data_IF_080898078184
#
_entry.id   IF_080898078184
#
_cell.length_a   1.000
_cell.length_b   1.000
_cell.length_c   1.000
_cell.angle_alpha   90.00
_cell.angle_beta   90.00
_cell.angle_gamma   90.00
#
_symmetry.space_group_name_H-M   'P 1'
#
loop_
_entity.id
_entity.type
_entity.pdbx_description
1 polymer ?
#
# COMPACT_ATOMS: atom_id res chain seq x y z
N UNK A 1 -2.11 10.41 20.50
CA UNK A 1 -2.74 9.24 19.90
C UNK A 1 -2.05 8.18 19.34
N UNK A 2 -1.90 7.13 20.17
CA UNK A 2 -0.93 5.99 19.11
C UNK A 2 -0.88 6.01 17.85
N UNK A 3 -0.22 6.01 16.77
CA UNK A 3 -0.47 6.30 15.34
C UNK A 3 -0.23 5.12 15.04
N UNK A 4 -1.53 3.76 15.15
CA UNK A 4 -1.32 2.59 15.14
C UNK A 4 -1.04 2.01 13.67
N UNK A 5 0.47 1.28 13.82
CA UNK A 5 0.92 0.83 12.61
C UNK A 5 0.51 -0.41 11.35
N UNK A 6 0.10 0.04 10.58
CA UNK A 6 -0.34 -1.14 9.86
C UNK A 6 0.59 -1.50 8.53
N UNK A 7 0.66 -3.10 8.67
CA UNK A 7 1.44 -3.75 7.03
C UNK A 7 0.23 -3.88 6.29
N UNK A 8 -0.21 -3.19 5.10
CA UNK A 8 -0.45 -3.66 4.12
C UNK A 8 -0.26 -4.32 2.84
N UNK A 9 -0.10 -5.77 2.67
CA UNK A 9 0.06 -6.15 1.60
C UNK A 9 -0.90 -5.88 0.58
N UNK A 10 0.22 -5.07 -0.01
CA UNK A 10 0.07 -4.18 -1.26
C UNK A 10 0.30 -4.73 -2.73
N UNK A 11 -0.72 -5.00 -3.70
CA UNK A 11 -0.73 -5.45 -4.92
C UNK A 11 -0.67 -4.73 -5.97
N UNK A 12 -0.87 -3.35 -5.57
CA UNK A 12 -0.91 -2.24 -6.96
C UNK A 12 -2.36 -2.14 -7.94
N UNK A 13 -3.01 -3.24 -7.31
CA UNK A 13 -4.74 -2.99 -7.56
C UNK A 13 -5.37 -2.42 -7.09
N UNK A 14 -6.75 -1.84 -7.65
CA UNK A 14 -7.49 -1.49 -7.46
C UNK A 14 -7.94 -1.19 -5.60
N UNK A 15 -8.29 -2.29 -5.46
CA UNK A 15 -8.51 -2.69 -4.10
C UNK A 15 -7.62 -1.96 -2.92
N UNK A 16 -6.48 -2.82 -3.11
CA UNK A 16 -5.39 -2.20 -2.39
C UNK A 16 -5.07 -1.01 -2.57
N UNK A 17 -5.16 -0.34 -3.30
CA UNK A 17 -5.06 1.17 -3.66
C UNK A 17 -6.24 1.91 -2.44
N UNK A 18 -7.16 1.36 -2.56
CA UNK A 18 -8.60 2.15 -2.06
C UNK A 18 -8.33 1.98 -0.23
N UNK A 19 -7.86 0.72 -0.38
CA UNK A 19 -7.46 0.23 1.11
C UNK A 19 -6.29 0.96 1.66
N UNK A 20 -5.21 1.32 1.10
CA UNK A 20 -4.26 1.86 1.47
C UNK A 20 -4.58 3.53 1.86
N UNK A 21 -5.81 4.21 0.74
CA UNK A 21 -5.59 5.82 0.99
C UNK A 21 -7.25 5.68 2.04
N UNK A 22 -7.78 4.80 2.44
CA UNK A 22 -8.87 4.30 3.46
C UNK A 22 -8.03 4.56 4.78
N UNK A 23 -7.14 3.70 5.00
CA UNK A 23 -6.33 3.67 5.89
C UNK A 23 -5.58 4.37 6.58
N UNK A 24 -5.25 5.36 5.86
CA UNK A 24 -4.50 6.80 6.28
C UNK A 24 -5.37 7.63 6.46
N UNK A 25 -6.36 7.98 5.50
CA UNK A 25 -7.99 8.76 5.81
C UNK A 25 -8.30 8.34 7.53
N UNK A 26 -8.13 7.10 7.99
CA UNK A 26 -8.47 6.94 9.60
C UNK A 26 -7.37 7.09 10.35
N UNK A 27 -6.14 7.46 9.93
CA UNK A 27 -5.19 8.02 11.21
C UNK A 27 -4.05 7.02 11.35
N UNK A 28 -3.90 5.84 10.52
CA UNK A 28 -2.82 5.07 10.76
C UNK A 28 -1.89 5.23 9.79
N UNK A 29 -0.59 4.78 10.36
CA UNK A 29 0.67 4.92 9.25
C UNK A 29 0.56 3.48 8.73
N UNK A 30 0.73 3.75 7.18
CA UNK A 30 0.83 2.28 6.73
C UNK A 30 1.91 2.22 6.24
N UNK A 31 2.36 1.02 6.09
CA UNK A 31 3.42 0.20 5.16
C UNK A 31 2.81 -0.23 4.02
N UNK A 32 3.15 0.05 2.82
CA UNK A 32 3.06 -0.72 1.70
C UNK A 32 3.85 -2.26 1.77
N UNK A 33 3.84 -3.33 1.71
CA UNK A 33 4.48 -4.36 1.40
C UNK A 33 3.94 -5.05 -0.06
N UNK A 34 5.05 -5.16 -1.25
CA UNK A 34 4.60 -5.68 -2.38
C UNK A 34 5.95 -7.15 -2.18
N UNK A 35 5.08 -8.49 -2.14
CA UNK A 35 6.16 -9.48 -2.59
C UNK A 35 6.21 -9.89 -3.64
N UNK A 36 7.18 -10.04 -3.81
CA UNK A 36 7.39 -11.08 -5.34
C UNK A 36 7.79 -12.16 -5.10
N UNK A 37 6.54 -13.17 -5.42
CA UNK A 37 6.51 -14.63 -5.56
C UNK A 37 6.87 -14.99 -6.88
N UNK A 38 7.22 -14.78 -7.61
CA UNK A 38 7.63 -14.99 -8.93
C UNK A 38 6.20 -14.68 -10.28
N UNK A 39 5.28 -13.81 -9.72
CA UNK A 39 4.22 -12.81 -10.87
C UNK A 39 5.37 -12.27 -11.82
N UNK A 40 4.97 -11.85 -13.06
CA UNK A 40 5.22 -11.08 -14.18
C UNK A 40 4.35 -9.69 -13.83
N UNK A 41 4.46 -9.21 -13.20
CA UNK A 41 3.77 -7.67 -12.47
C UNK A 41 5.24 -6.41 -12.65
N UNK A 42 4.36 -5.31 -13.06
CA UNK A 42 5.53 -3.97 -12.87
C UNK A 42 5.36 -3.40 -11.17
N UNK A 43 6.46 -4.07 -10.75
CA UNK A 43 6.54 -3.64 -9.13
C UNK A 43 7.22 -2.55 -9.11
N UNK A 44 8.12 -1.94 -9.91
CA UNK A 44 7.96 -0.26 -9.86
C UNK A 44 6.75 0.73 -9.98
N UNK A 45 5.81 0.19 -10.87
CA UNK A 45 4.66 1.13 -11.01
C UNK A 45 4.03 0.83 -9.71
N UNK A 46 3.63 -0.16 -9.50
CA UNK A 46 3.03 -0.69 -7.89
C UNK A 46 3.81 -0.09 -6.97
N UNK A 47 4.82 0.27 -6.60
CA UNK A 47 5.47 0.80 -5.87
C UNK A 47 5.70 2.86 -5.79
N UNK A 48 5.92 3.18 -7.38
CA UNK A 48 5.29 4.47 -7.62
C UNK A 48 3.70 4.85 -7.19
N UNK A 49 3.30 4.03 -7.33
CA UNK A 49 1.61 4.38 -6.89
C UNK A 49 1.23 4.53 -5.41
N UNK A 50 1.74 3.30 -4.80
CA UNK A 50 1.50 3.35 -3.49
C UNK A 50 2.18 4.48 -2.76
N UNK A 51 3.75 5.17 -3.40
CA UNK A 51 3.97 6.15 -2.66
C UNK A 51 3.10 7.49 -3.18
N UNK A 52 2.86 7.44 -4.18
CA UNK A 52 1.76 8.54 -4.53
C UNK A 52 0.12 9.02 -4.32
N UNK A 53 -0.37 7.75 -3.78
CA UNK A 53 -1.01 7.63 -2.51
C UNK A 53 -0.77 8.16 -1.00
N UNK A 54 0.49 7.96 -0.95
CA UNK A 54 0.98 7.98 0.40
C UNK A 54 1.49 7.22 1.67
N UNK A 55 1.68 5.94 1.14
CA UNK A 55 2.35 4.99 1.89
C UNK A 55 3.92 5.50 2.43
#
# INVERSE_FOLDING_TARGET
MENNKVILAYSGGLDTSIILHWLMQKGYEVIAYIADVGQEDDFEAAKKKALKIGA
#
